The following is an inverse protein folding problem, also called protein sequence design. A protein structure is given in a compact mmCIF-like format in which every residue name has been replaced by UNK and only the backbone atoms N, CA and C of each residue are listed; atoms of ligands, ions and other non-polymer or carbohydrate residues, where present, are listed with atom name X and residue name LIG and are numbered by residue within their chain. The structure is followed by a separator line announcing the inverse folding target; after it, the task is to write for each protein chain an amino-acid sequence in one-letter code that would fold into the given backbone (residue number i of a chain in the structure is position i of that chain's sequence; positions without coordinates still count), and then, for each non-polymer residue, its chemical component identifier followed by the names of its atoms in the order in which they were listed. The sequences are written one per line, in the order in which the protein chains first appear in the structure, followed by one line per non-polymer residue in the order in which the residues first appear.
data_IF_994800248039
#
_entry.id   IF_994800248039
#
_cell.length_a   1.000
_cell.length_b   1.000
_cell.length_c   1.000
_cell.angle_alpha   90.00
_cell.angle_beta   90.00
_cell.angle_gamma   90.00
#
_symmetry.space_group_name_H-M   'P 1'
#
loop_
_entity.id
_entity.type
_entity.pdbx_description
1 polymer ?
#
# COMPACT_ATOMS: atom_id res chain seq x y z
N UNK A 1 20.60 24.98 1.11
CA UNK A 1 20.93 23.60 0.44
C UNK A 1 19.57 23.29 -0.62
N UNK A 2 19.91 22.88 -1.47
CA UNK A 2 18.89 22.89 -2.35
C UNK A 2 18.64 21.17 -2.78
N UNK A 3 17.77 20.66 -2.14
CA UNK A 3 17.59 18.89 -2.42
C UNK A 3 16.67 18.39 -3.77
N UNK A 4 17.47 18.60 -4.53
CA UNK A 4 16.58 18.19 -6.24
C UNK A 4 16.84 16.59 -6.12
N UNK A 5 15.39 16.60 -6.81
CA UNK A 5 14.96 14.65 -6.70
C UNK A 5 14.59 14.89 -7.63
N UNK A 6 15.41 13.60 -8.37
CA UNK A 6 14.60 13.09 -9.74
C UNK A 6 13.73 11.31 -9.39
N UNK A 7 12.93 11.64 -9.79
CA UNK A 7 11.63 10.41 -10.17
C UNK A 7 11.80 9.49 -11.72
N UNK A 8 12.31 8.53 -11.30
CA UNK A 8 12.45 7.30 -12.40
C UNK A 8 10.93 6.77 -12.88
N UNK A 9 9.67 6.93 -12.94
CA UNK A 9 8.32 6.90 -12.72
C UNK A 9 8.52 5.76 -13.67
N UNK A 10 8.47 4.11 -13.69
CA UNK A 10 7.62 3.20 -14.14
C UNK A 10 6.13 3.24 -14.30
N UNK A 11 5.85 3.36 -15.56
CA UNK A 11 3.97 3.12 -15.43
C UNK A 11 3.43 1.82 -14.82
N UNK A 12 4.12 1.17 -15.77
CA UNK A 12 3.25 -0.05 -15.75
C UNK A 12 3.42 -1.29 -14.61
N UNK A 13 3.63 -0.88 -13.52
CA UNK A 13 4.05 -1.50 -12.44
C UNK A 13 3.01 -1.25 -11.32
N UNK A 14 2.43 -2.41 -10.74
CA UNK A 14 1.77 -1.76 -9.66
C UNK A 14 1.77 -1.73 -7.93
N UNK A 15 2.87 -0.19 -8.05
CA UNK A 15 3.28 0.24 -6.61
C UNK A 15 2.85 1.84 -6.60
N UNK A 16 2.69 1.72 -5.30
CA UNK A 16 2.12 2.88 -4.89
C UNK A 16 3.49 3.85 -4.50
N UNK A 17 3.77 5.22 -5.11
CA UNK A 17 4.79 5.97 -5.09
C UNK A 17 4.85 6.90 -4.10
N UNK A 18 5.49 6.71 -3.14
CA UNK A 18 5.83 7.84 -2.03
C UNK A 18 6.70 8.58 -1.37
N UNK A 19 7.20 9.61 -1.20
CA UNK A 19 8.47 10.20 -0.71
C UNK A 19 7.83 10.07 0.81
N UNK A 20 8.88 9.75 1.75
CA UNK A 20 9.76 9.41 3.06
C UNK A 20 10.23 10.64 3.74
N UNK A 21 9.78 11.99 4.30
CA UNK A 21 10.98 12.35 4.75
C UNK A 21 10.78 12.53 6.37
N UNK A 22 11.75 12.40 6.65
CA UNK A 22 11.94 11.92 8.54
C UNK A 22 13.73 13.22 8.82
N UNK A 23 13.21 13.36 10.21
CA UNK A 23 14.20 14.25 10.69
C UNK A 23 14.35 13.61 12.00
N UNK A 24 15.68 13.72 13.10
CA UNK A 24 16.08 13.67 13.94
C UNK A 24 16.92 15.08 14.08
N UNK A 25 17.34 14.96 15.39
CA UNK A 25 18.06 16.14 16.16
C UNK A 25 18.39 15.64 17.39
N UNK A 26 19.76 16.08 18.50
CA UNK A 26 20.43 15.72 19.50
C UNK A 26 21.58 15.35 19.51
N UNK A 27 21.94 13.86 19.95
CA UNK A 27 22.71 13.21 20.32
C UNK A 27 22.64 11.96 18.97
N UNK A 28 23.62 11.61 18.36
CA UNK A 28 23.39 10.11 17.82
C UNK A 28 22.31 10.43 16.47
N UNK A 29 22.44 11.31 15.72
CA UNK A 29 21.41 12.17 15.13
C UNK A 29 20.64 10.92 14.14
N UNK A 30 22.11 10.53 13.32
CA UNK A 30 21.93 9.94 12.48
C UNK A 30 21.12 8.50 12.49
N UNK A 31 21.84 7.61 13.89
CA UNK A 31 21.26 6.27 13.85
C UNK A 31 19.87 6.75 14.37
N UNK A 32 19.24 7.40 15.01
CA UNK A 32 17.72 7.85 15.33
C UNK A 32 17.33 8.06 13.74
N UNK A 33 17.84 8.38 12.67
CA UNK A 33 17.02 8.80 11.43
C UNK A 33 16.89 7.88 10.70
N UNK A 34 18.00 7.28 10.96
CA UNK A 34 17.92 5.56 10.02
C UNK A 34 16.92 4.81 10.45
N UNK A 35 16.89 4.63 11.94
CA UNK A 35 15.80 3.80 12.74
C UNK A 35 14.50 3.97 12.00
N UNK A 36 14.19 5.44 12.06
CA UNK A 36 13.06 5.74 11.67
C UNK A 36 12.98 5.88 10.29
N UNK A 37 13.67 5.86 9.26
CA UNK A 37 13.32 5.75 7.93
C UNK A 37 13.38 3.85 7.72
N UNK A 38 14.11 3.43 8.16
CA UNK A 38 14.04 1.92 8.18
C UNK A 38 12.87 1.52 8.07
N UNK A 39 12.00 1.70 9.78
CA UNK A 39 10.24 1.54 9.84
C UNK A 39 9.92 1.82 8.93
N UNK A 40 10.02 3.08 8.00
CA UNK A 40 8.63 3.81 7.14
C UNK A 40 9.12 2.75 5.52
N UNK A 41 10.44 2.31 5.30
CA UNK A 41 10.73 1.22 4.34
C UNK A 41 11.01 0.16 3.92
N UNK A 42 11.10 -0.27 5.04
CA UNK A 42 10.82 -1.84 5.58
C UNK A 42 10.29 -2.80 4.59
N UNK A 43 9.14 -2.05 4.04
CA UNK A 43 7.93 -3.05 2.85
C UNK A 43 8.18 -2.36 1.60
N UNK A 44 9.02 -1.65 1.07
CA UNK A 44 9.31 -0.70 0.01
C UNK A 44 10.71 -0.50 -0.50
N UNK A 45 10.79 -0.63 -2.09
CA UNK A 45 11.54 -0.67 -2.67
C UNK A 45 12.17 0.40 -3.14
N UNK A 46 13.30 1.14 -2.40
CA UNK A 46 13.96 2.08 -2.84
C UNK A 46 14.08 2.74 -3.64
N UNK A 47 13.88 4.48 -4.58
CA UNK A 47 14.19 4.63 -6.00
C UNK A 47 15.34 5.12 -6.03
N UNK A 48 15.59 5.87 -4.93
CA UNK A 48 16.49 7.94 -4.55
C UNK A 48 16.14 7.80 -3.39
N UNK A 49 17.08 8.34 -2.77
CA UNK A 49 17.39 8.92 -1.43
C UNK A 49 18.58 10.05 -1.03
N UNK A 50 18.08 10.86 0.13
CA UNK A 50 19.04 12.10 0.23
C UNK A 50 19.11 12.19 1.72
N UNK A 51 20.03 12.43 1.98
CA UNK A 51 20.45 12.24 3.81
C UNK A 51 21.41 13.87 3.86
N UNK A 52 20.73 14.95 4.59
CA UNK A 52 21.45 15.99 5.36
C UNK A 52 21.85 15.97 6.86
N UNK A 53 23.09 16.71 7.07
CA UNK A 53 23.43 16.97 8.30
C UNK A 53 23.52 18.84 8.46
N UNK A 54 23.27 19.30 9.53
CA UNK A 54 23.46 20.24 9.84
C UNK A 54 23.51 20.40 11.27
N UNK A 55 24.29 21.54 11.76
CA UNK A 55 25.00 22.06 13.31
C UNK A 55 24.78 23.38 13.05
N UNK A 56 23.94 23.53 13.88
CA UNK A 56 23.23 25.51 14.49
C UNK A 56 25.15 25.96 15.17
N UNK A 57 24.99 27.03 14.31
CA UNK A 57 26.20 27.53 14.97
C UNK A 57 25.97 27.64 16.04
N UNK A 58 25.28 28.51 17.05
CA UNK A 58 25.09 28.83 17.98
C UNK A 58 24.96 28.18 19.33
N UNK A 59 23.78 27.29 19.27
CA UNK A 59 24.17 25.61 19.78
C UNK A 59 24.79 24.80 19.99
N UNK A 60 25.29 24.54 18.78
CA UNK A 60 26.04 23.22 18.21
C UNK A 60 24.88 22.07 18.30
N UNK A 61 23.53 22.39 18.55
CA UNK A 61 22.62 21.28 18.13
C UNK A 61 22.91 20.81 16.66
N UNK A 62 23.02 19.44 16.64
CA UNK A 62 23.15 18.94 15.65
C UNK A 62 21.39 18.10 15.25
N UNK A 63 21.21 18.21 13.98
CA UNK A 63 20.49 17.97 13.15
C UNK A 63 20.29 16.99 11.98
N UNK A 64 19.52 16.21 11.63
CA UNK A 64 19.82 15.05 10.20
C UNK A 64 18.04 15.18 9.53
N UNK A 65 18.47 14.90 8.21
CA UNK A 65 16.88 15.37 7.27
C UNK A 65 17.41 14.32 6.62
N UNK A 66 16.50 13.04 6.21
CA UNK A 66 16.40 11.95 5.47
C UNK A 66 15.34 12.20 4.65
N UNK A 67 15.74 11.95 3.75
CA UNK A 67 14.22 11.90 2.29
C UNK A 67 14.70 10.76 1.09
N UNK A 68 13.70 9.98 1.23
CA UNK A 68 13.66 8.76 0.10
C UNK A 68 12.22 8.65 -0.51
N UNK A 69 12.77 8.37 -1.66
CA UNK A 69 11.57 7.89 -2.57
C UNK A 69 11.62 6.56 -2.66
N UNK A 70 10.26 6.20 -2.42
CA UNK A 70 9.93 4.74 -2.57
C UNK A 70 8.78 4.49 -3.57
N UNK A 71 8.71 3.01 -3.72
CA UNK A 71 8.22 2.08 -4.38
C UNK A 71 7.52 1.18 -3.16
N UNK A 72 6.16 1.55 -3.30
CA UNK A 72 5.58 0.28 -2.06
C UNK A 72 4.81 -0.41 -2.72
N UNK A 73 5.26 -2.02 -2.88
CA UNK A 73 4.30 -2.54 -3.72
C UNK A 73 2.84 -2.35 -3.12
N UNK A 74 2.14 -2.08 -4.23
CA UNK A 74 0.24 -2.29 -3.81
C UNK A 74 0.36 -4.07 -3.31
N UNK A 75 0.13 -4.37 -1.75
CA UNK A 75 -0.44 -5.52 -1.48
C UNK A 75 -1.88 -5.60 -2.03
N UNK A 76 -1.86 -6.46 -2.96
CA UNK A 76 -3.14 -6.49 -3.67
C UNK A 76 -3.97 -6.63 -2.35
N UNK A 77 -4.67 -5.65 -1.94
CA UNK A 77 -5.85 -5.72 -0.38
C UNK A 77 -5.91 -7.10 -0.10
N UNK A 78 -5.63 -7.44 1.16
CA UNK A 78 -4.79 -9.04 1.01
C UNK A 78 -6.76 -9.35 1.24
N UNK A 79 -6.86 -9.90 0.03
CA UNK A 79 -8.52 -10.18 -0.37
C UNK A 79 -9.05 -11.26 0.64
N UNK A 80 -7.76 -12.21 1.16
CA UNK A 80 -8.24 -13.27 2.41
C UNK A 80 -8.76 -12.30 3.71
N UNK A 81 -8.51 -11.37 3.76
CA UNK A 81 -8.34 -10.53 5.39
C UNK A 81 -10.24 -9.66 4.78
N UNK A 82 -10.53 -10.16 3.96
CA UNK A 82 -11.89 -8.90 3.87
C UNK A 82 -13.29 -9.77 4.77
N UNK A 83 -14.12 -8.61 4.97
CA UNK A 83 -15.10 -8.96 5.76
C UNK A 83 -16.05 -9.51 4.73
N UNK A 84 -16.92 -10.47 5.25
CA UNK A 84 -17.67 -10.76 4.29
C UNK A 84 -18.96 -9.58 3.70
N UNK A 85 -19.08 -8.58 4.14
CA UNK A 85 -19.64 -7.42 3.02
C UNK A 85 -18.87 -6.27 2.51
N UNK A 86 -17.24 -6.81 2.73
CA UNK A 86 -16.54 -6.21 1.69
C UNK A 86 -16.72 -7.53 0.45
N UNK A 87 -16.41 -8.18 0.67
CA UNK A 87 -16.35 -9.64 -0.19
C UNK A 87 -17.70 -9.43 -1.07
N UNK A 88 -18.81 -9.22 -0.71
CA UNK A 88 -19.87 -8.81 -1.17
C UNK A 88 -20.31 -7.70 -2.08
N UNK A 89 -19.92 -6.61 -1.31
CA UNK A 89 -19.50 -5.62 -2.23
C UNK A 89 -18.56 -5.54 -3.36
N UNK A 90 -17.36 -6.18 -3.68
CA UNK A 90 -16.57 -7.00 -4.60
C UNK A 90 -17.62 -7.41 -5.77
N UNK A 91 -18.49 -8.63 -5.33
CA UNK A 91 -19.10 -9.12 -5.69
C UNK A 91 -20.10 -8.91 -6.53
N UNK A 92 -20.99 -7.83 -5.61
CA UNK A 92 -22.18 -7.53 -6.02
C UNK A 92 -21.04 -5.78 -7.22
N UNK A 93 -19.93 -5.78 -7.35
CA UNK A 93 -19.79 -4.90 -8.40
C UNK A 93 -19.28 -5.85 -9.93
N UNK A 94 -18.62 -7.10 -9.95
CA UNK A 94 -18.29 -7.55 -10.40
C UNK A 94 -19.65 -8.29 -11.49
N UNK A 95 -21.10 -8.57 -10.73
CA UNK A 95 -21.83 -8.96 -11.06
C UNK A 95 -22.47 -7.78 -12.05
N UNK A 96 -22.65 -6.50 -11.24
CA UNK A 96 -22.90 -5.67 -12.10
C UNK A 96 -22.01 -4.73 -13.92
N UNK A 97 -21.17 -5.49 -13.80
CA UNK A 97 -20.13 -5.38 -14.53
C UNK A 97 -20.23 -6.45 -15.36
N UNK A 98 -21.02 -7.40 -15.31
CA UNK A 98 -21.46 -8.92 -16.47
C UNK A 98 -22.93 -8.77 -16.26
N UNK A 99 -24.09 -8.09 -16.48
CA UNK A 99 -25.10 -7.35 -16.67
C UNK A 99 -26.06 -8.53 -15.21
N UNK A 100 -25.43 -8.43 -14.44
CA UNK A 100 -25.91 -9.37 -13.33
C UNK A 100 -26.27 -10.70 -13.83
N UNK A 101 -24.94 -11.47 -14.60
CA UNK A 101 -25.48 -13.11 -14.89
C UNK A 101 -24.28 -13.54 -13.98
N UNK A 102 -24.60 -14.23 -12.65
CA UNK A 102 -23.67 -15.45 -11.90
C UNK A 102 -22.69 -16.19 -12.92
N UNK A 103 -23.15 -16.72 -13.87
CA UNK A 103 -22.89 -17.97 -14.54
C UNK A 103 -21.16 -17.11 -15.43
N UNK A 104 -21.38 -16.01 -15.32
CA UNK A 104 -20.03 -15.23 -15.89
C UNK A 104 -18.84 -15.23 -14.74
N UNK A 105 -18.85 -15.62 -13.72
CA UNK A 105 -18.27 -15.66 -12.58
C UNK A 105 -17.47 -16.71 -11.85
N UNK A 106 -16.71 -17.35 -12.45
CA UNK A 106 -15.41 -18.21 -12.07
C UNK A 106 -15.18 -18.44 -10.50
N UNK A 107 -16.76 -19.14 -9.75
CA UNK A 107 -16.58 -19.43 -7.93
C UNK A 107 -15.52 -20.05 -7.40
N UNK A 108 -14.95 -20.99 -8.47
CA UNK A 108 -13.04 -21.43 -7.94
C UNK A 108 -12.81 -20.58 -7.86
N UNK A 109 -11.99 -19.70 -8.89
CA UNK A 109 -11.18 -18.91 -9.04
C UNK A 109 -11.47 -17.77 -8.04
N UNK A 110 -12.53 -17.33 -7.83
CA UNK A 110 -12.84 -16.28 -6.47
C UNK A 110 -12.59 -16.56 -5.53
N UNK A 111 -13.50 -18.27 -5.20
CA UNK A 111 -13.08 -19.03 -4.10
C UNK A 111 -11.41 -18.77 -3.50
N UNK A 112 -10.68 -19.32 -4.30
CA UNK A 112 -9.03 -18.86 -3.91
C UNK A 112 -8.82 -17.84 -4.26
N UNK A 113 -9.36 -16.42 -4.54
CA UNK A 113 -8.87 -15.49 -4.55
C UNK A 113 -9.04 -14.69 -2.98
N UNK A 114 -10.26 -14.59 -2.58
CA UNK A 114 -10.59 -14.68 -0.88
C UNK A 114 -10.39 -15.64 0.04
N UNK A 115 -9.86 -16.34 0.04
CA UNK A 115 -9.43 -17.80 0.51
C UNK A 115 -10.83 -18.13 1.39
N UNK A 116 -11.78 -18.60 0.58
CA UNK A 116 -13.19 -18.52 1.37
C UNK A 116 -13.50 -20.40 0.49
N UNK A 117 -14.49 -21.02 1.30
CA UNK A 117 -14.87 -22.23 0.05
C UNK A 117 -16.18 -21.57 -1.34
N UNK A 118 -15.83 -22.32 -1.92
CA UNK A 118 -17.01 -22.29 -2.93
C UNK A 118 -18.38 -22.04 -2.90
N UNK A 119 -19.01 -22.71 -1.29
CA UNK A 119 -20.21 -22.65 -1.47
C UNK A 119 -19.80 -20.92 -0.58
N UNK A 120 -19.24 -20.28 -0.06
CA UNK A 120 -19.10 -19.17 0.51
C UNK A 120 -19.80 -18.18 -0.23
N UNK A 121 -18.65 -18.41 -1.54
CA UNK A 121 -19.24 -17.47 -2.95
C UNK A 121 -20.49 -17.52 -3.33
N UNK A 122 -20.81 -19.04 -3.55
CA UNK A 122 -22.43 -18.80 -3.81
C UNK A 122 -23.40 -18.72 -3.01
N UNK A 123 -23.52 -18.41 -1.83
CA UNK A 123 -24.46 -18.13 -0.79
C UNK A 123 -24.16 -16.66 -0.94
N UNK A 124 -23.34 -15.84 -1.03
CA UNK A 124 -23.02 -14.33 -1.09
C UNK A 124 -23.64 -13.99 -2.66
N UNK A 125 -23.38 -14.58 -3.60
CA UNK A 125 -23.90 -14.28 -4.64
C UNK A 125 -25.56 -14.82 -4.55
N UNK A 126 -26.15 -15.65 -4.36
CA UNK A 126 -27.20 -15.98 -3.90
C UNK A 126 -28.07 -14.55 -3.11
N UNK A 127 -27.35 -14.13 -1.94
CA UNK A 127 -27.57 -13.28 -1.14
C UNK A 127 -27.93 -11.79 -2.03
N UNK A 128 -26.95 -11.67 -2.59
CA UNK A 128 -26.66 -10.40 -3.10
C UNK A 128 -27.98 -10.26 -4.58
N UNK A 129 -28.41 -11.18 -5.08
CA UNK A 129 -29.51 -11.60 -5.67
C UNK A 129 -30.80 -11.69 -5.62
N UNK A 130 -31.06 -11.83 -4.16
CA UNK A 130 -32.03 -11.80 -3.47
C UNK A 130 -32.60 -10.12 -3.08
N UNK A 131 -31.23 -9.14 -2.80
CA UNK A 131 -31.47 -8.35 -1.96
C UNK A 131 -31.58 -7.00 -3.05
N UNK A 132 -31.49 -7.65 -4.96
CA UNK A 132 -31.53 -6.82 -5.64
C UNK A 132 -32.94 -6.96 -6.06
N UNK A 133 -33.58 -8.12 -5.96
CA UNK A 133 -35.23 -8.23 -6.44
C UNK A 133 -35.94 -7.55 -5.20
#
# INVERSE_FOLDING_TARGET
MSVKIALKVEPDKNHDKIIIAEYSSGKDVLERLQEKMQEKIKNAEIVDFAFGTYTMPLTRRKYAVGIAVVNVPRERKNLEKLSIEERRAILRKALELFDWNPKAMNSSEIARLFNVSRDSIYNDIEQIMREKS
#
